data_IF_135938314908
#
_entry.id   IF_135938314908
#
_cell.length_a   1.000
_cell.length_b   1.000
_cell.length_c   1.000
_cell.angle_alpha   90.00
_cell.angle_beta   90.00
_cell.angle_gamma   90.00
#
_symmetry.space_group_name_H-M   'P 1'
#
loop_
_entity.id
_entity.type
_entity.pdbx_description
1 polymer ?
#
# COMPACT_ATOMS: atom_id res chain seq x y z
N UNK A 1 49.37 -59.57 -7.14
CA UNK A 1 49.34 -58.90 -7.98
C UNK A 1 49.32 -57.64 -7.18
N UNK A 2 50.12 -57.37 -6.51
CA UNK A 2 51.42 -56.60 -6.87
C UNK A 2 50.78 -55.07 -5.92
N UNK A 3 51.27 -54.57 -4.63
CA UNK A 3 52.45 -53.71 -4.52
C UNK A 3 53.34 -52.34 -5.62
N UNK A 4 52.86 -51.15 -4.76
CA UNK A 4 53.22 -50.60 -3.63
C UNK A 4 53.05 -49.26 -3.46
N UNK A 5 53.38 -48.80 -2.35
CA UNK A 5 54.40 -47.85 -2.25
C UNK A 5 55.05 -46.06 -2.69
N UNK A 6 54.61 -45.13 -2.58
CA UNK A 6 55.73 -44.51 -1.06
C UNK A 6 55.95 -43.33 -1.28
N UNK A 7 56.44 -42.09 -0.62
CA UNK A 7 56.83 -41.96 0.48
C UNK A 7 57.14 -40.51 0.68
N UNK A 8 56.82 -39.84 1.41
CA UNK A 8 57.70 -38.70 1.90
C UNK A 8 57.52 -37.62 1.67
N UNK A 9 58.13 -36.04 1.95
CA UNK A 9 58.70 -35.51 3.40
C UNK A 9 58.16 -34.14 3.50
N UNK A 10 58.17 -33.88 4.68
CA UNK A 10 59.01 -33.17 5.27
C UNK A 10 59.45 -31.75 4.68
N UNK A 11 59.14 -30.67 6.16
CA UNK A 11 59.59 -29.28 5.92
C UNK A 11 59.29 -28.65 6.98
N UNK A 12 60.18 -28.62 8.02
CA UNK A 12 60.12 -27.59 9.13
C UNK A 12 60.68 -26.45 8.91
N UNK A 13 60.02 -25.22 9.70
CA UNK A 13 61.24 -24.20 9.73
C UNK A 13 60.52 -23.14 10.02
N UNK A 14 60.73 -22.64 12.11
CA UNK A 14 60.86 -22.68 12.86
C UNK A 14 60.23 -20.29 12.79
N UNK A 15 59.69 -19.84 14.10
CA UNK A 15 59.41 -18.74 13.67
C UNK A 15 60.68 -17.97 14.33
N UNK A 16 60.78 -16.61 13.90
CA UNK A 16 61.82 -15.57 14.64
C UNK A 16 61.27 -14.98 15.09
N UNK A 17 61.79 -14.73 16.60
CA UNK A 17 61.19 -13.62 18.07
C UNK A 17 62.43 -12.82 18.19
N UNK A 18 61.94 -12.08 18.74
CA UNK A 18 61.85 -10.75 19.79
C UNK A 18 63.45 -9.85 19.94
N UNK A 19 63.73 -9.16 19.75
CA UNK A 19 64.47 -8.21 20.47
C UNK A 19 64.36 -6.53 19.98
N UNK A 20 64.45 -5.49 20.77
CA UNK A 20 64.50 -4.97 22.00
C UNK A 20 64.63 -3.73 22.52
N UNK A 21 63.81 -3.39 23.90
CA UNK A 21 64.17 -2.24 24.28
C UNK A 21 64.30 -0.86 23.80
N UNK A 22 63.76 0.38 24.35
CA UNK A 22 63.83 0.39 25.81
C UNK A 22 64.59 2.07 25.71
N UNK A 23 63.02 3.52 26.37
CA UNK A 23 63.54 4.65 27.15
C UNK A 23 64.52 5.90 26.51
N UNK A 24 63.99 7.08 26.74
CA UNK A 24 63.48 7.49 27.80
C UNK A 24 62.36 8.98 27.60
N UNK A 25 61.79 9.34 28.46
CA UNK A 25 61.18 10.47 29.00
C UNK A 25 61.31 11.89 29.05
N UNK A 26 61.07 13.05 28.59
CA UNK A 26 61.58 14.29 29.51
C UNK A 26 61.88 15.04 28.43
N UNK A 27 60.86 16.58 28.74
CA UNK A 27 61.09 17.42 27.82
C UNK A 27 59.74 18.35 28.36
N UNK A 28 60.00 19.08 29.86
CA UNK A 28 59.14 19.97 30.22
C UNK A 28 59.28 21.40 28.98
N UNK A 29 58.24 22.03 29.37
CA UNK A 29 58.24 23.83 28.84
C UNK A 29 58.40 24.21 27.49
N UNK A 30 56.98 24.83 27.55
CA UNK A 30 57.13 25.91 26.40
C UNK A 30 55.54 26.45 26.80
N UNK A 31 55.50 27.36 27.49
CA UNK A 31 54.17 28.56 27.56
C UNK A 31 53.93 29.28 26.50
N UNK A 32 52.86 28.68 25.74
CA UNK A 32 52.27 29.62 24.65
C UNK A 32 50.60 29.48 25.53
N UNK A 33 49.78 30.75 25.75
CA UNK A 33 48.83 31.05 26.02
C UNK A 33 48.27 31.02 25.21
N UNK A 34 47.13 29.70 24.80
CA UNK A 34 46.13 29.76 23.52
C UNK A 34 44.84 29.98 24.93
N UNK A 35 44.74 31.30 24.38
CA UNK A 35 43.11 32.08 24.71
C UNK A 35 41.85 30.72 24.33
N UNK A 36 40.92 31.12 25.57
CA UNK A 36 40.17 29.95 25.68
C UNK A 36 38.68 30.69 24.87
N UNK A 37 38.97 31.36 23.59
CA UNK A 37 37.89 30.95 23.01
C UNK A 37 36.90 29.76 23.16
N UNK A 38 35.72 30.22 24.25
CA UNK A 38 34.47 29.40 24.25
C UNK A 38 33.85 29.51 23.09
N UNK A 39 34.16 28.20 22.82
CA UNK A 39 32.80 27.84 21.49
C UNK A 39 31.86 27.36 22.14
N UNK A 40 31.06 28.72 22.31
CA UNK A 40 29.00 28.30 22.81
C UNK A 40 28.87 27.22 21.62
N UNK A 41 29.14 26.13 22.04
CA UNK A 41 28.16 24.85 21.16
C UNK A 41 26.25 25.06 21.63
N UNK A 42 26.06 26.36 21.13
CA UNK A 42 24.33 26.54 21.47
C UNK A 42 24.19 25.12 21.04
N UNK A 43 23.57 24.73 21.69
CA UNK A 43 22.83 23.24 21.03
C UNK A 43 22.02 23.07 20.29
N UNK A 44 22.23 23.53 19.03
CA UNK A 44 21.42 22.98 17.38
C UNK A 44 19.91 22.85 18.43
N UNK A 45 19.28 23.72 17.82
CA UNK A 45 17.90 23.53 18.13
C UNK A 45 17.69 22.55 17.27
N UNK A 46 17.33 21.18 17.52
CA UNK A 46 17.12 20.32 16.73
C UNK A 46 15.37 20.19 16.68
N UNK A 47 15.25 21.42 15.25
CA UNK A 47 14.01 21.23 14.65
C UNK A 47 13.54 20.92 15.22
N UNK A 48 12.61 19.91 16.19
CA UNK A 48 11.36 19.18 16.67
C UNK A 48 10.71 19.06 15.44
N UNK A 49 10.63 17.99 14.12
CA UNK A 49 10.14 18.53 12.94
C UNK A 49 8.48 17.99 13.60
N UNK A 50 7.66 18.24 13.47
CA UNK A 50 6.49 18.31 14.00
C UNK A 50 6.06 17.00 12.90
N UNK A 51 5.37 15.92 13.84
CA UNK A 51 4.88 14.87 13.21
C UNK A 51 4.17 14.71 11.60
N UNK A 52 3.43 16.38 11.48
CA UNK A 52 3.65 16.76 10.58
C UNK A 52 4.14 16.65 9.31
N UNK A 53 4.90 17.64 9.43
CA UNK A 53 6.37 18.22 8.28
C UNK A 53 7.03 16.68 7.72
N UNK A 54 6.89 15.82 8.90
CA UNK A 54 7.96 14.58 8.09
C UNK A 54 7.32 13.62 7.69
N UNK A 55 5.54 13.32 7.74
CA UNK A 55 4.44 12.93 7.39
C UNK A 55 4.62 13.58 5.62
N UNK A 56 5.16 15.18 5.80
CA UNK A 56 4.58 16.43 4.13
C UNK A 56 6.06 15.46 3.71
N UNK A 57 6.84 15.75 4.47
CA UNK A 57 8.09 15.68 3.51
C UNK A 57 8.69 13.78 3.21
N UNK A 58 8.07 12.78 3.70
CA UNK A 58 8.24 11.66 3.23
C UNK A 58 7.40 10.95 2.22
N UNK A 59 5.60 11.81 1.94
CA UNK A 59 5.05 11.87 1.27
C UNK A 59 5.31 12.53 -0.22
N UNK A 60 6.09 13.84 0.54
CA UNK A 60 6.59 14.52 -1.04
C UNK A 60 8.08 13.81 -1.16
N UNK A 61 8.42 12.78 -0.79
CA UNK A 61 10.14 12.48 -1.26
C UNK A 61 8.94 11.15 -2.65
N UNK A 62 8.19 10.44 -1.69
CA UNK A 62 7.80 9.60 -2.21
C UNK A 62 7.13 10.16 -3.37
N UNK A 63 6.21 10.96 -3.58
CA UNK A 63 5.40 11.44 -4.84
C UNK A 63 6.52 12.54 -5.89
N UNK A 64 7.66 12.61 -5.41
CA UNK A 64 8.65 13.02 -6.19
C UNK A 64 9.59 11.97 -6.84
N UNK A 65 9.42 11.08 -6.16
CA UNK A 65 10.56 9.91 -6.83
C UNK A 65 9.29 9.17 -7.72
N UNK A 66 8.35 8.80 -7.41
CA UNK A 66 7.21 8.48 -8.40
C UNK A 66 7.21 9.34 -9.82
N UNK A 67 6.89 10.53 -9.87
CA UNK A 67 7.42 11.92 -10.54
C UNK A 67 8.25 11.55 -11.11
N UNK A 68 9.81 11.25 -10.77
CA UNK A 68 10.72 11.41 -11.62
C UNK A 68 10.63 9.80 -12.41
N UNK A 69 9.79 8.81 -11.62
CA UNK A 69 10.04 6.88 -12.13
C UNK A 69 9.13 7.73 -13.65
N UNK A 70 8.88 8.15 -14.61
CA UNK A 70 7.69 8.13 -15.50
C UNK A 70 7.23 6.79 -16.26
N UNK A 71 8.13 6.03 -16.19
CA UNK A 71 8.04 4.47 -16.66
C UNK A 71 6.80 3.68 -15.58
N UNK A 72 7.12 3.54 -14.16
CA UNK A 72 5.78 3.30 -13.17
C UNK A 72 4.75 3.83 -12.98
N UNK A 73 4.87 4.95 -13.27
CA UNK A 73 3.58 6.27 -13.47
C UNK A 73 2.78 5.48 -14.97
N UNK A 74 3.52 5.53 -15.72
CA UNK A 74 3.35 5.58 -17.10
C UNK A 74 2.05 3.80 -17.18
N UNK A 75 3.06 3.13 -16.54
CA UNK A 75 2.81 1.45 -16.58
C UNK A 75 1.48 1.60 -15.21
N UNK A 76 1.38 2.33 -14.36
CA UNK A 76 0.56 2.37 -13.57
C UNK A 76 -0.81 2.77 -13.81
N UNK A 77 -0.72 3.72 -14.47
CA UNK A 77 -1.59 4.79 -15.28
C UNK A 77 -2.20 3.56 -16.40
N UNK A 78 -1.68 3.01 -17.40
CA UNK A 78 -1.77 2.65 -18.41
C UNK A 78 -2.60 0.99 -18.38
N UNK A 79 -2.35 0.52 -17.18
CA UNK A 79 -2.58 -0.62 -16.68
C UNK A 79 -4.05 -0.89 -16.57
N UNK A 80 -4.79 -0.05 -15.65
CA UNK A 80 -5.76 0.23 -15.77
C UNK A 80 -6.40 1.04 -16.39
N UNK A 81 -6.21 1.14 -17.64
CA UNK A 81 -6.88 1.61 -18.86
C UNK A 81 -7.01 0.51 -19.63
N UNK A 82 -6.32 -0.28 -19.54
CA UNK A 82 -6.20 -1.39 -20.34
C UNK A 82 -7.28 -2.48 -20.13
N UNK A 83 -7.30 -2.66 -18.69
CA UNK A 83 -7.92 -3.56 -18.10
C UNK A 83 -9.83 -2.65 -17.99
N UNK A 84 -9.94 -1.97 -17.99
CA UNK A 84 -11.18 -0.55 -18.11
C UNK A 84 -11.38 -1.30 -19.36
N UNK A 85 -11.04 -1.36 -21.07
CA UNK A 85 -10.98 -1.49 -22.04
C UNK A 85 -11.06 -3.31 -21.77
N UNK A 86 -10.29 -3.97 -21.46
CA UNK A 86 -11.00 -5.61 -21.72
C UNK A 86 -12.37 -5.73 -21.11
N UNK A 87 -12.69 -5.35 -20.15
CA UNK A 87 -13.59 -5.64 -19.50
C UNK A 87 -14.96 -4.88 -19.77
N UNK A 88 -14.68 -3.88 -20.74
CA UNK A 88 -15.65 -3.22 -21.76
C UNK A 88 -15.92 -4.25 -23.18
N UNK A 89 -14.78 -4.72 -23.37
CA UNK A 89 -15.02 -5.06 -24.69
C UNK A 89 -15.95 -6.90 -23.65
N UNK A 90 -15.12 -7.63 -22.88
CA UNK A 90 -15.84 -8.61 -22.67
C UNK A 90 -17.72 -8.11 -21.96
N UNK A 91 -17.81 -7.17 -21.35
CA UNK A 91 -19.12 -6.89 -20.94
C UNK A 91 -19.88 -6.99 -22.13
N UNK A 92 -19.38 -6.29 -23.28
CA UNK A 92 -19.92 -5.72 -24.82
C UNK A 92 -20.37 -7.13 -25.33
N UNK A 93 -19.79 -7.92 -25.08
CA UNK A 93 -19.88 -9.56 -25.81
C UNK A 93 -20.85 -10.20 -24.96
N UNK A 94 -21.47 -9.91 -24.19
CA UNK A 94 -22.41 -10.60 -23.32
C UNK A 94 -23.91 -10.02 -23.55
N UNK A 95 -24.77 -10.77 -23.22
CA UNK A 95 -26.48 -10.13 -23.85
C UNK A 95 -26.91 -9.89 -22.52
N UNK A 96 -26.84 -8.56 -22.58
CA UNK A 96 -27.04 -7.28 -21.58
C UNK A 96 -28.83 -7.18 -21.46
N UNK A 97 -28.59 -7.15 -23.02
CA UNK A 97 -29.94 -6.41 -23.82
C UNK A 97 -31.24 -7.56 -22.60
N UNK A 98 -30.99 -9.11 -22.54
CA UNK A 98 -32.07 -9.39 -21.78
C UNK A 98 -32.01 -9.23 -20.33
N UNK A 99 -31.20 -8.37 -19.51
CA UNK A 99 -31.31 -8.33 -18.27
C UNK A 99 -31.51 -6.79 -18.23
N UNK A 100 -31.78 -6.21 -18.63
CA UNK A 100 -32.06 -4.75 -18.98
C UNK A 100 -31.02 -3.55 -18.53
N UNK A 101 -29.32 -4.50 -18.29
CA UNK A 101 -28.57 -3.44 -17.82
C UNK A 101 -27.74 -3.17 -19.14
N UNK A 102 -27.32 -1.59 -18.98
CA UNK A 102 -26.32 -1.41 -19.67
C UNK A 102 -24.65 -1.17 -19.48
N UNK A 103 -23.84 -1.06 -20.32
CA UNK A 103 -22.85 -1.78 -20.38
C UNK A 103 -21.89 -0.52 -19.24
N UNK A 104 -22.49 0.74 -19.07
CA UNK A 104 -21.72 1.41 -18.14
C UNK A 104 -22.21 1.20 -16.63
N UNK A 105 -23.46 0.39 -16.35
CA UNK A 105 -23.90 -0.18 -14.97
C UNK A 105 -22.70 -0.76 -14.85
N UNK A 106 -22.38 -1.96 -15.34
CA UNK A 106 -21.79 -3.14 -14.96
C UNK A 106 -20.17 -2.26 -14.81
N UNK A 107 -19.53 -1.92 -16.40
CA UNK A 107 -18.45 -1.67 -16.28
C UNK A 107 -17.80 -0.66 -15.14
N UNK A 108 -18.14 0.67 -14.56
CA UNK A 108 -17.64 1.72 -13.77
C UNK A 108 -17.63 1.23 -12.16
N UNK A 109 -18.56 0.29 -11.79
CA UNK A 109 -17.89 -0.17 -10.63
C UNK A 109 -17.06 -1.18 -10.67
N UNK A 110 -16.85 -2.01 -11.84
CA UNK A 110 -15.84 -3.06 -11.84
C UNK A 110 -14.81 -2.30 -11.95
N UNK A 111 -14.35 -1.39 -12.79
CA UNK A 111 -12.92 -0.67 -12.92
C UNK A 111 -12.27 0.04 -11.83
N UNK A 112 -13.39 0.77 -10.54
CA UNK A 112 -13.28 1.08 -9.84
C UNK A 112 -12.98 0.90 -8.51
N UNK A 113 -13.38 -1.07 -8.38
CA UNK A 113 -13.23 -1.63 -7.67
C UNK A 113 -11.84 -2.31 -8.05
N UNK A 114 -11.20 -2.49 -9.14
CA UNK A 114 -10.14 -2.54 -10.27
C UNK A 114 -8.95 -2.09 -9.00
N UNK A 115 -9.47 -0.90 -8.84
CA UNK A 115 -8.30 0.24 -8.95
C UNK A 115 -8.25 0.64 -7.64
N UNK A 116 -9.05 -0.06 -6.52
CA UNK A 116 -9.10 -0.57 -5.25
C UNK A 116 -8.67 -1.69 -4.56
N UNK A 117 -8.85 -2.46 -5.42
CA UNK A 117 -8.00 -3.67 -5.18
C UNK A 117 -6.63 -3.84 -5.75
N UNK A 118 -6.29 -3.99 -6.96
CA UNK A 118 -5.02 -3.81 -7.05
C UNK A 118 -4.10 -2.74 -7.07
N UNK A 119 -4.48 -1.68 -7.28
CA UNK A 119 -3.63 -0.16 -7.08
C UNK A 119 -3.61 0.26 -6.06
N UNK A 120 -4.64 -0.14 -5.12
CA UNK A 120 -4.67 0.44 -3.46
C UNK A 120 -4.50 -0.45 -2.75
N UNK A 121 -5.29 -1.39 -2.42
CA UNK A 121 -5.01 -2.99 -1.38
C UNK A 121 -3.49 -3.60 -1.64
N UNK A 122 -2.90 -3.99 -3.10
CA UNK A 122 -2.08 -4.75 -3.18
C UNK A 122 -0.89 -3.94 -3.13
N UNK A 123 -1.02 -2.52 -3.28
CA UNK A 123 0.34 -1.94 -3.32
C UNK A 123 0.52 -1.81 -1.57
N UNK A 124 -0.55 -1.18 -0.82
CA UNK A 124 -0.87 -1.30 -0.01
C UNK A 124 0.01 -2.44 0.79
N UNK A 125 -0.51 -3.12 0.59
CA UNK A 125 0.24 -4.43 1.14
C UNK A 125 1.16 -4.83 1.20
N UNK A 126 2.00 -4.37 -0.13
CA UNK A 126 3.24 -5.01 -0.37
C UNK A 126 4.08 -4.34 0.41
N UNK A 127 3.70 -2.67 0.40
CA UNK A 127 4.77 -1.78 0.53
C UNK A 127 4.82 -1.80 2.46
N UNK A 128 4.18 -1.91 3.11
CA UNK A 128 3.45 -2.48 4.65
C UNK A 128 4.77 -3.25 4.67
N UNK A 129 4.42 -4.35 3.89
CA UNK A 129 4.87 -5.87 4.21
C UNK A 129 6.71 -5.84 4.02
N UNK A 130 6.92 -5.50 2.81
CA UNK A 130 8.33 -4.87 2.46
C UNK A 130 9.24 -3.83 3.76
N UNK A 131 8.58 -2.86 4.35
CA UNK A 131 9.18 -2.04 4.97
C UNK A 131 9.10 -2.71 6.14
N UNK A 132 8.03 -3.66 6.25
CA UNK A 132 8.15 -4.55 7.84
C UNK A 132 9.30 -5.12 7.82
N UNK A 133 9.82 -5.67 6.63
CA UNK A 133 11.60 -6.61 6.59
C UNK A 133 12.49 -6.00 6.56
N UNK A 134 12.44 -4.80 6.02
CA UNK A 134 13.40 -3.27 6.07
C UNK A 134 13.87 -2.76 7.63
N UNK A 135 12.27 -2.11 8.14
CA UNK A 135 12.77 -2.26 9.78
C UNK A 135 12.96 -2.79 10.55
N UNK A 136 12.62 -4.38 10.34
CA UNK A 136 13.27 -5.41 11.26
C UNK A 136 15.07 -5.47 11.28
N UNK A 137 15.52 -5.13 9.97
CA UNK A 137 16.74 -4.71 9.51
C UNK A 137 17.51 -3.20 10.41
N UNK A 138 16.24 -2.08 10.06
CA UNK A 138 16.65 -0.67 10.94
C UNK A 138 16.35 -0.41 12.24
N UNK A 139 15.76 -1.33 12.93
CA UNK A 139 15.28 -1.39 14.53
C UNK A 139 16.97 -1.97 15.60
N UNK A 140 17.50 -2.31 15.00
CA UNK A 140 19.06 -2.80 14.87
C UNK A 140 19.56 -1.56 15.33
N UNK A 141 19.09 -0.45 14.65
CA UNK A 141 19.73 1.06 14.66
C UNK A 141 19.19 2.24 15.40
N UNK A 142 18.03 2.09 15.23
CA UNK A 142 17.35 3.57 15.28
C UNK A 142 15.62 3.50 15.66
N UNK A 143 15.63 3.75 16.91
CA UNK A 143 14.10 3.45 16.85
C UNK A 143 13.57 4.82 17.19
N UNK A 144 12.58 5.62 16.31
CA UNK A 144 11.67 6.91 16.98
C UNK A 144 10.51 6.92 16.01
N UNK A 145 9.74 6.03 14.77
CA UNK A 145 8.55 6.32 14.41
C UNK A 145 7.55 5.83 14.96
N UNK A 146 6.18 6.56 15.07
CA UNK A 146 4.91 5.58 15.59
C UNK A 146 3.89 4.69 14.39
N UNK A 147 3.69 3.95 14.38
CA UNK A 147 3.25 2.98 13.73
C UNK A 147 1.88 3.17 13.17
N UNK A 148 1.32 4.91 13.44
CA UNK A 148 0.18 5.76 12.65
C UNK A 148 0.82 6.19 11.73
N UNK A 149 2.37 6.64 11.22
CA UNK A 149 3.01 7.53 10.65
C UNK A 149 3.47 6.75 9.82
N UNK A 150 4.05 5.92 10.03
CA UNK A 150 4.47 4.38 8.85
C UNK A 150 3.24 4.27 8.18
N UNK A 151 1.90 3.91 8.75
CA UNK A 151 1.43 3.75 7.78
C UNK A 151 0.35 4.92 6.99
N UNK A 152 0.33 6.07 7.68
CA UNK A 152 -0.06 6.82 6.92
C UNK A 152 0.65 7.67 5.50
N UNK A 153 2.05 7.71 6.14
CA UNK A 153 3.15 7.96 5.19
C UNK A 153 2.96 6.86 4.23
N UNK A 154 3.31 5.74 4.37
CA UNK A 154 2.98 4.65 3.17
C UNK A 154 1.61 4.75 2.25
N UNK A 155 0.64 4.93 2.75
CA UNK A 155 -0.74 4.46 2.21
C UNK A 155 -0.93 5.99 1.42
N UNK A 156 -0.43 7.07 1.76
CA UNK A 156 -0.49 8.35 1.41
C UNK A 156 0.10 8.45 -0.24
N UNK A 157 0.95 8.39 -0.84
CA UNK A 157 1.37 8.11 -2.18
C UNK A 157 0.12 7.37 -2.97
N UNK A 158 0.34 5.82 -2.45
CA UNK A 158 -0.86 5.36 -3.18
C UNK A 158 -2.47 5.50 -3.20
N UNK A 159 -3.18 5.99 -1.88
CA UNK A 159 -4.24 6.39 -2.30
C UNK A 159 -4.00 7.83 -3.47
N UNK A 160 -3.13 8.48 -3.28
CA UNK A 160 -3.29 9.81 -4.47
C UNK A 160 -3.16 9.19 -5.53
N UNK A 161 -2.27 8.26 -6.02
CA UNK A 161 -2.42 7.62 -7.21
C UNK A 161 -3.44 6.68 -7.54
N UNK A 162 -4.43 5.86 -6.84
CA UNK A 162 -5.75 5.52 -6.78
C UNK A 162 -6.52 6.46 -7.11
N UNK A 163 -6.59 7.45 -6.30
CA UNK A 163 -7.36 8.73 -6.74
C UNK A 163 -7.41 9.37 -8.29
N UNK A 164 -6.20 9.21 -8.95
CA UNK A 164 -6.14 10.07 -10.17
C UNK A 164 -5.97 8.85 -11.43
N UNK A 165 -5.98 7.43 -10.71
CA UNK A 165 -6.25 6.34 -12.13
C UNK A 165 -8.06 6.15 -11.58
N UNK A 166 -8.58 6.57 -10.74
CA UNK A 166 -10.31 6.75 -10.89
C UNK A 166 -10.63 8.03 -11.08
N UNK A 167 -9.98 9.24 -10.99
CA UNK A 167 -10.13 10.70 -12.10
C UNK A 167 -10.27 9.89 -13.45
N UNK A 168 -8.80 8.97 -13.79
CA UNK A 168 -8.88 9.38 -15.27
C UNK A 168 -9.44 8.33 -16.08
N UNK A 169 -9.78 6.99 -14.99
CA UNK A 169 -10.97 6.18 -15.50
C UNK A 169 -12.25 6.90 -16.03
N UNK A 170 -12.97 7.93 -15.14
CA UNK A 170 -14.39 8.85 -15.42
C UNK A 170 -13.77 9.26 -16.45
N UNK A 171 -12.85 9.82 -16.42
CA UNK A 171 -12.64 10.97 -18.13
C UNK A 171 -12.84 10.44 -19.16
N UNK A 172 -11.58 8.95 -19.10
CA UNK A 172 -11.64 8.40 -20.37
C UNK A 172 -12.64 7.22 -20.62
N UNK A 173 -13.46 7.01 -20.02
CA UNK A 173 -15.02 6.87 -19.64
C UNK A 173 -15.70 7.76 -20.55
N UNK A 174 -15.79 8.59 -20.19
CA UNK A 174 -16.63 9.71 -20.68
C UNK A 174 -16.07 9.92 -22.23
N UNK A 175 -14.62 10.02 -22.73
CA UNK A 175 -14.34 10.30 -24.17
C UNK A 175 -13.71 9.40 -24.81
N UNK A 176 -13.54 8.28 -24.80
CA UNK A 176 -13.14 7.48 -25.56
C UNK A 176 -13.92 6.04 -25.58
N UNK A 177 -14.64 5.90 -24.73
CA UNK A 177 -15.63 4.84 -23.80
C UNK A 177 -17.32 5.30 -24.32
N UNK A 178 -17.49 6.50 -24.58
CA UNK A 178 -18.87 7.79 -24.61
C UNK A 178 -19.54 6.79 -23.78
N UNK A 179 -19.07 6.32 -22.41
CA UNK A 179 -20.19 6.41 -21.71
C UNK A 179 -20.63 7.73 -20.78
N UNK A 180 -22.16 7.80 -20.67
CA UNK A 180 -22.70 8.66 -19.54
C UNK A 180 -21.69 9.58 -18.74
N UNK A 181 -21.85 10.30 -18.32
CA UNK A 181 -20.81 11.67 -17.45
C UNK A 181 -21.67 11.24 -15.74
N UNK A 182 -21.38 11.14 -14.85
CA UNK A 182 -22.10 10.83 -13.59
C UNK A 182 -23.07 11.53 -13.04
N UNK A 183 -24.03 11.54 -12.95
CA UNK A 183 -25.28 12.27 -12.46
C UNK A 183 -25.18 12.97 -11.39
N UNK A 184 -24.41 12.37 -10.24
CA UNK A 184 -24.45 12.22 -8.84
C UNK A 184 -22.65 11.98 -9.17
N UNK A 185 -21.92 13.08 -8.96
CA UNK A 185 -20.27 12.95 -8.83
C UNK A 185 -19.88 13.00 -7.10
N UNK A 186 -20.72 13.33 -6.14
CA UNK A 186 -20.76 13.38 -4.94
C UNK A 186 -20.97 12.28 -4.64
N UNK A 187 -21.81 11.54 -4.49
CA UNK A 187 -21.41 10.18 -4.11
C UNK A 187 -20.73 9.43 -4.49
N UNK A 188 -20.38 9.15 -6.34
CA UNK A 188 -19.24 8.78 -7.02
C UNK A 188 -18.18 9.28 -6.14
N UNK A 189 -17.89 10.61 -5.48
CA UNK A 189 -16.80 10.57 -4.49
C UNK A 189 -16.86 9.78 -2.94
N UNK A 190 -17.79 10.20 -2.82
CA UNK A 190 -17.47 9.57 -1.65
C UNK A 190 -17.90 8.21 -1.30
N UNK A 191 -18.49 7.50 -2.11
CA UNK A 191 -17.82 5.86 -2.67
C UNK A 191 -16.48 5.71 -2.78
N UNK A 192 -16.06 6.20 -3.67
CA UNK A 192 -14.51 6.00 -4.05
C UNK A 192 -13.29 6.25 -2.48
N UNK A 193 -13.81 7.36 -2.01
CA UNK A 193 -13.53 7.76 -0.52
C UNK A 193 -13.42 7.25 0.34
N UNK A 194 -15.04 6.23 0.68
CA UNK A 194 -15.00 5.34 1.81
C UNK A 194 -14.19 4.04 1.57
N UNK A 195 -14.09 3.68 -0.03
CA UNK A 195 -13.37 2.49 -1.05
C UNK A 195 -12.11 2.12 -0.15
N UNK A 196 -11.75 3.72 -0.48
CA UNK A 196 -9.90 4.21 -0.02
C UNK A 196 -9.94 3.58 1.31
N UNK A 197 -10.54 4.07 2.40
CA UNK A 197 -10.41 3.75 3.46
C UNK A 197 -10.70 2.78 3.72
N UNK A 198 -11.37 2.07 3.80
CA UNK A 198 -11.62 0.66 4.24
C UNK A 198 -10.65 -0.56 3.58
N UNK A 199 -10.32 -0.34 2.38
CA UNK A 199 -9.62 -1.14 1.58
C UNK A 199 -8.20 -0.82 2.17
N UNK A 200 -7.61 0.41 2.32
CA UNK A 200 -6.49 0.87 3.12
C UNK A 200 -6.01 -0.03 4.68
N UNK A 201 -7.15 0.34 5.33
CA UNK A 201 -7.14 -0.28 6.98
C UNK A 201 -7.74 -1.88 6.48
N UNK A 202 -8.47 -2.66 5.35
CA UNK A 202 -8.06 -4.08 5.02
C UNK A 202 -6.55 -4.55 5.05
N UNK A 203 -5.77 -3.62 3.98
CA UNK A 203 -4.66 -3.96 3.46
C UNK A 203 -3.38 -3.90 5.03
N UNK A 204 -4.08 -3.36 5.51
CA UNK A 204 -2.75 -2.85 7.04
C UNK A 204 -3.29 -4.29 7.97
N UNK A 205 -4.59 -4.44 7.92
CA UNK A 205 -5.00 -5.62 8.80
C UNK A 205 -4.57 -7.06 8.27
N UNK A 206 -4.32 -7.36 6.89
CA UNK A 206 -3.90 -8.34 6.46
C UNK A 206 -2.25 -8.36 6.59
N UNK A 207 -1.66 -7.03 6.63
CA UNK A 207 -0.24 -7.11 6.90
C UNK A 207 0.16 -7.82 8.57
N UNK A 208 -0.79 -7.87 9.62
CA UNK A 208 -0.62 -8.58 10.66
C UNK A 208 -0.49 -10.40 10.52
N UNK A 209 -1.46 -10.93 9.42
CA UNK A 209 -1.04 -12.29 9.36
C UNK A 209 -0.11 -12.81 8.09
N UNK A 210 -0.10 -11.43 7.15
CA UNK A 210 1.11 -11.85 6.13
C UNK A 210 2.93 -12.01 6.56
N UNK A 211 3.69 -12.83 6.47
CA UNK A 211 5.03 -12.91 7.26
C UNK A 211 5.67 -12.53 6.17
N UNK A 212 5.86 -12.65 4.39
CA UNK A 212 6.98 -11.96 3.68
C UNK A 212 5.89 -11.42 2.53
N UNK A 213 6.86 -10.28 1.80
CA UNK A 213 5.96 -9.74 0.70
C UNK A 213 5.60 -10.69 -0.32
N UNK A 214 5.99 -11.91 -0.70
CA UNK A 214 5.52 -12.88 -1.64
C UNK A 214 4.32 -13.78 -0.95
N UNK A 215 4.17 -14.10 0.23
CA UNK A 215 2.90 -14.21 1.15
C UNK A 215 1.72 -13.54 0.80
N UNK A 216 2.13 -12.20 0.72
CA UNK A 216 1.20 -11.01 0.47
C UNK A 216 0.60 -10.88 -0.15
N UNK A 217 1.23 -11.20 -1.68
CA UNK A 217 0.07 -11.42 -3.37
C UNK A 217 -0.51 -13.06 -2.36
N UNK A 218 -0.29 -13.81 -2.15
CA UNK A 218 -0.96 -14.96 -1.92
C UNK A 218 -2.26 -14.90 -0.91
N UNK A 219 -1.48 -14.00 0.28
CA UNK A 219 -2.92 -14.05 1.30
C UNK A 219 -4.31 -13.06 0.90
N UNK A 220 -3.50 -12.17 -0.45
CA UNK A 220 -4.26 -11.24 -1.24
C UNK A 220 -5.63 -11.85 -1.54
N UNK A 221 -5.10 -13.05 -2.77
CA UNK A 221 -6.04 -13.69 -3.49
C UNK A 221 -7.26 -13.71 -2.62
N UNK A 222 -7.42 -14.65 -1.88
CA UNK A 222 -9.06 -14.72 -1.57
C UNK A 222 -9.98 -13.70 -1.03
N UNK A 223 -9.12 -12.58 -0.78
CA UNK A 223 -10.06 -11.01 -0.59
C UNK A 223 -10.19 -10.61 -1.81
N UNK A 224 -9.21 -10.38 -2.87
CA UNK A 224 -9.98 -10.46 -4.50
C UNK A 224 -10.95 -11.50 -4.31
N UNK A 225 -10.75 -12.69 -4.57
CA UNK A 225 -12.24 -13.38 -5.39
C UNK A 225 -12.95 -13.01 -4.58
N UNK A 226 -13.55 -12.90 -3.08
CA UNK A 226 -14.35 -12.76 -2.63
C UNK A 226 -15.26 -11.60 -3.10
N UNK A 227 -14.01 -10.54 -2.96
CA UNK A 227 -14.63 -8.96 -3.55
C UNK A 227 -15.47 -9.04 -4.82
N UNK A 228 -14.02 -9.86 -5.79
CA UNK A 228 -14.17 -9.84 -7.45
C UNK A 228 -15.75 -10.54 -7.40
N UNK A 229 -16.00 -11.31 -6.81
CA UNK A 229 -17.05 -12.63 -7.04
C UNK A 229 -18.50 -11.72 -6.83
N UNK A 230 -18.49 -10.97 -5.41
CA UNK A 230 -19.03 -11.28 -4.25
C UNK A 230 -19.63 -9.58 -4.17
N UNK A 231 -18.78 -8.82 -4.68
CA UNK A 231 -19.12 -7.11 -4.13
C UNK A 231 -19.76 -5.95 -5.49
N UNK A 232 -20.25 -6.71 -6.36
CA UNK A 232 -21.12 -6.31 -7.87
C UNK A 232 -20.17 -5.80 -8.65
N UNK A 233 -18.96 -6.41 -8.65
CA UNK A 233 -17.61 -5.49 -9.14
C UNK A 233 -17.71 -6.10 -10.57
N UNK A 234 -17.66 -7.66 -10.93
CA UNK A 234 -17.95 -7.83 -11.99
C UNK A 234 -19.14 -8.53 -12.84
N UNK A 235 -19.94 -8.60 -11.87
CA UNK A 235 -21.34 -9.11 -12.09
C UNK A 235 -22.39 -8.20 -11.14
N UNK A 236 -23.26 -7.54 -11.82
CA UNK A 236 -24.97 -6.78 -10.62
C UNK A 236 -25.18 -8.12 -9.65
N UNK A 237 -25.59 -7.50 -8.68
CA UNK A 237 -25.82 -8.12 -7.53
C UNK A 237 -27.38 -8.67 -8.00
N UNK A 238 -27.75 -7.94 -8.88
CA UNK A 238 -29.18 -8.32 -9.57
C UNK A 238 -29.51 -9.81 -9.51
N UNK A 239 -28.66 -10.43 -10.31
CA UNK A 239 -28.39 -11.78 -10.81
C UNK A 239 -28.51 -12.99 -10.12
N UNK A 240 -28.04 -12.53 -8.67
CA UNK A 240 -27.84 -13.50 -7.84
C UNK A 240 -29.60 -13.88 -7.68
N UNK A 241 -29.99 -14.95 -6.52
CA UNK A 241 -31.08 -15.23 -5.85
C UNK A 241 -30.93 -14.68 -4.64
N UNK A 242 -32.02 -14.40 -3.95
CA UNK A 242 -32.21 -13.19 -3.27
C UNK A 242 -31.54 -13.53 -1.68
N UNK A 243 -31.31 -14.58 -1.22
CA UNK A 243 -30.79 -14.73 -0.31
C UNK A 243 -29.01 -15.00 -0.77
N UNK A 244 -28.35 -15.47 -1.92
CA UNK A 244 -27.06 -14.94 -2.29
C UNK A 244 -26.69 -13.12 -2.10
N UNK A 245 -27.66 -12.82 -2.66
CA UNK A 245 -27.64 -11.42 -2.50
C UNK A 245 -27.43 -10.60 -1.35
N UNK A 246 -28.07 -11.18 -0.75
CA UNK A 246 -28.38 -10.46 0.60
C UNK A 246 -27.13 -10.83 1.61
N UNK A 247 -26.36 -11.60 1.38
CA UNK A 247 -25.11 -11.93 2.15
C UNK A 247 -23.98 -11.23 1.36
N UNK A 248 -23.89 -11.25 0.18
CA UNK A 248 -23.55 -10.29 -0.87
C UNK A 248 -23.53 -8.61 -0.63
N UNK A 249 -24.49 -8.31 -0.41
CA UNK A 249 -25.20 -7.12 0.30
C UNK A 249 -23.69 -6.67 0.95
N UNK A 250 -23.91 -7.64 2.32
CA UNK A 250 -23.15 -7.41 3.51
C UNK A 250 -20.92 -7.71 3.46
N UNK A 251 -20.46 -7.59 2.38
CA UNK A 251 -19.62 -7.66 1.95
C UNK A 251 -18.99 -5.90 1.71
N UNK A 252 -17.07 -5.85 2.29
CA UNK A 252 -17.08 -4.65 2.53
C UNK A 252 -17.07 -3.12 1.27
N UNK A 253 -16.74 -4.52 0.25
CA UNK A 253 -16.51 -3.37 -0.87
C UNK A 253 -17.96 -3.07 -1.56
N UNK A 254 -19.29 -4.25 -1.09
CA UNK A 254 -20.52 -4.00 -2.19
C UNK A 254 -21.05 -2.67 -1.84
N UNK A 255 -21.22 -2.01 -0.62
CA UNK A 255 -22.10 -0.70 -0.29
C UNK A 255 -21.00 0.62 -1.11
N UNK A 256 -19.67 0.15 -1.06
CA UNK A 256 -18.91 1.05 -2.17
C UNK A 256 -19.20 1.06 -3.53
N UNK A 257 -19.41 -0.12 -4.10
CA UNK A 257 -19.85 -0.13 -5.11
C UNK A 257 -21.02 0.05 -5.61
N UNK A 258 -22.24 0.40 -4.88
CA UNK A 258 -23.65 0.58 -4.78
C UNK A 258 -23.28 2.05 -4.99
N UNK A 259 -22.78 3.22 -3.69
CA UNK A 259 -22.32 4.14 -3.99
C UNK A 259 -21.88 4.61 -5.46
N UNK A 260 -21.32 3.94 -5.88
CA UNK A 260 -20.13 4.26 -7.39
C UNK A 260 -21.56 4.20 -8.26
N UNK A 261 -22.39 3.43 -8.36
CA UNK A 261 -23.42 3.03 -9.18
C UNK A 261 -24.29 4.10 -9.05
N UNK A 262 -24.80 4.38 -7.79
CA UNK A 262 -26.10 5.11 -7.65
C UNK A 262 -25.55 6.48 -8.03
N UNK A 263 -23.79 7.02 -8.11
CA UNK A 263 -23.31 8.90 -8.16
C UNK A 263 -23.53 8.45 -9.53
N UNK A 264 -23.51 7.57 -9.99
CA UNK A 264 -23.35 7.12 -11.87
C UNK A 264 -25.09 7.76 -12.63
N UNK A 265 -25.97 7.03 -11.90
CA UNK A 265 -26.95 6.82 -12.54
C UNK A 265 -27.83 8.12 -11.89
N UNK A 266 -27.64 8.29 -10.80
CA UNK A 266 -28.40 9.49 -10.15
C UNK A 266 -29.32 9.21 -9.38
N UNK A 267 -29.98 7.53 -9.47
CA UNK A 267 -30.77 6.98 -9.15
C UNK A 267 -30.96 6.46 -7.45
N UNK A 268 -30.30 6.82 -6.48
CA UNK A 268 -29.96 6.84 -5.26
C UNK A 268 -31.39 7.01 -4.66
N UNK A 269 -32.11 6.17 -3.90
CA UNK A 269 -32.95 6.09 -2.79
C UNK A 269 -32.00 6.47 -1.76
N UNK A 270 -32.91 7.55 -0.67
CA UNK A 270 -32.43 8.20 0.45
C UNK A 270 -32.00 7.42 1.00
N UNK A 271 -32.99 6.55 1.17
CA UNK A 271 -32.72 4.74 2.16
C UNK A 271 -31.80 4.13 1.69
N UNK A 272 -31.82 3.84 0.53
CA UNK A 272 -30.76 3.00 0.50
C UNK A 272 -29.22 3.44 0.37
N UNK A 273 -29.01 5.09 0.06
CA UNK A 273 -27.77 5.40 0.19
C UNK A 273 -27.02 5.38 1.86
N UNK A 274 -28.45 5.27 2.76
CA UNK A 274 -27.97 5.32 3.86
C UNK A 274 -27.67 4.08 4.73
N UNK A 275 -27.96 3.29 4.08
CA UNK A 275 -27.78 2.04 4.45
C UNK A 275 -26.63 1.55 4.06
N UNK A 276 -26.47 1.83 2.79
CA UNK A 276 -25.10 1.96 2.30
C UNK A 276 -23.98 2.40 3.02
N UNK A 277 -24.23 3.81 3.04
CA UNK A 277 -23.14 4.43 4.03
C UNK A 277 -23.40 3.93 5.54
N UNK A 278 -24.43 3.34 6.27
CA UNK A 278 -23.92 2.78 7.79
C UNK A 278 -23.31 1.39 7.45
N UNK A 279 -23.70 0.48 6.47
CA UNK A 279 -22.61 -0.74 6.20
C UNK A 279 -20.98 -0.26 6.07
N UNK A 280 -20.59 0.87 5.29
CA UNK A 280 -19.58 1.01 4.25
C UNK A 280 -18.77 1.66 5.60
N UNK A 281 -19.56 2.33 6.68
CA UNK A 281 -18.71 2.89 7.72
C UNK A 281 -18.53 1.65 9.16
N UNK A 282 -19.83 1.30 9.11
CA UNK A 282 -19.84 -0.15 10.27
C UNK A 282 -18.13 -1.03 9.50
N UNK A 283 -18.06 -0.91 8.35
CA UNK A 283 -17.31 -1.95 7.87
C UNK A 283 -15.73 -1.24 8.39
N UNK A 284 -15.63 0.34 7.67
CA UNK A 284 -14.27 0.93 8.07
C UNK A 284 -13.90 0.78 9.78
N UNK A 285 -15.21 1.04 10.28
CA UNK A 285 -15.13 0.87 12.05
C UNK A 285 -14.16 0.16 12.09
N UNK A 286 -14.92 -1.32 11.82
CA UNK A 286 -14.08 -2.76 12.18
C UNK A 286 -12.66 -2.78 11.56
N UNK A 287 -12.43 -2.05 10.32
CA UNK A 287 -11.26 -2.43 10.01
C UNK A 287 -10.20 -1.18 10.52
N UNK A 288 -10.50 -0.14 10.92
CA UNK A 288 -9.55 0.28 11.49
C UNK A 288 -9.14 -0.48 12.95
N UNK A 289 -10.43 -0.87 14.09
CA UNK A 289 -10.32 -1.73 14.70
C UNK A 289 -9.41 -2.74 14.66
N UNK A 290 -9.72 -3.25 13.77
CA UNK A 290 -8.80 -4.94 13.36
C UNK A 290 -7.11 -3.92 13.39
N UNK A 291 -7.40 -3.33 12.76
CA UNK A 291 -5.59 -2.25 12.67
C UNK A 291 -5.26 -2.24 13.81
N UNK A 292 -5.98 -1.43 14.58
CA UNK A 292 -5.63 -1.16 16.29
C UNK A 292 -5.35 -2.42 17.14
N UNK A 293 -5.97 -3.64 16.44
CA UNK A 293 -5.83 -4.56 17.73
C UNK A 293 -5.32 -5.87 17.27
N UNK A 294 -4.25 -5.99 16.17
CA UNK A 294 -3.81 -6.68 15.22
C UNK A 294 -2.42 -6.14 14.71
N UNK A 295 -2.87 -4.93 14.31
CA UNK A 295 -1.21 -3.78 13.83
C UNK A 295 -0.33 -3.83 15.11
N UNK A 296 0.52 -4.96 15.24
CA UNK A 296 1.17 -4.54 16.13
C UNK A 296 2.81 -5.01 15.25
N UNK A 297 3.74 -3.82 15.44
CA UNK A 297 5.28 -3.76 14.63
C UNK A 297 5.80 -4.53 15.38
N UNK A 298 5.65 -5.04 17.04
CA UNK A 298 6.67 -5.76 17.55
C UNK A 298 6.19 -7.47 17.64
N UNK A 299 7.20 -8.24 17.06
CA UNK A 299 6.76 -9.84 17.43
C UNK A 299 6.57 -10.07 19.06
N UNK A 300 5.65 -10.99 19.01
CA UNK A 300 5.50 -11.07 20.18
C UNK A 300 7.03 -12.54 20.57
N UNK A 301 7.55 -12.51 21.38
CA UNK A 301 8.44 -13.45 21.77
C UNK A 301 8.04 -14.56 22.25
#
# INVERSE_FOLDING_TARGET
>A
MGAGQGHRAAGAGRPLGVAGGGVPADRQGFGGQVSATGIETRPGAAARTGTRDRLTALARAELTLLGRNKTTLFMALLMPLIMAFALHRAVAEMPLEKNGLSVGTALLPGTIGFVLIFAVYGTVTGALVTRREELVLKRLRCGELTDREILAGTALPTVLIGLAQCVLLVVCGGLALKVDLPRAPHLLLLGVLLGMVIVVAMAAASTAITKSAEAASLTTLPFVFVSMAGSGMVAPLDIFPDRVAAVLELLPLSPVMGLVRDGWLGEGDLTDTLKRLVIALAWAGLAVFAVRRWFRWEPRH
#
